data_IF_138268592226
#
_entry.id   IF_138268592226
#
_cell.length_a   1.000
_cell.length_b   1.000
_cell.length_c   1.000
_cell.angle_alpha   90.00
_cell.angle_beta   90.00
_cell.angle_gamma   90.00
#
_symmetry.space_group_name_H-M   'P 1'
#
loop_
_entity.id
_entity.type
_entity.pdbx_description
1 polymer ?
#
# COMPACT_ATOMS: atom_id res chain seq x y z
N UNK A 1 -48.27 -11.58 -38.25
CA UNK A 1 -47.42 -11.43 -37.85
C UNK A 1 -46.47 -10.61 -38.14
N UNK A 2 -45.88 -9.66 -37.91
CA UNK A 2 -44.60 -8.98 -38.17
C UNK A 2 -43.59 -9.54 -37.66
N UNK A 3 -42.23 -10.18 -38.33
CA UNK A 3 -41.38 -10.78 -37.94
C UNK A 3 -40.60 -9.25 -37.97
N UNK A 4 -40.55 -8.61 -36.70
CA UNK A 4 -39.48 -7.12 -36.64
C UNK A 4 -38.07 -8.07 -37.05
N UNK A 5 -37.66 -8.83 -38.32
CA UNK A 5 -36.62 -8.85 -38.31
C UNK A 5 -35.23 -7.42 -37.87
N UNK A 6 -34.79 -7.29 -36.73
CA UNK A 6 -34.15 -6.17 -36.44
C UNK A 6 -33.09 -6.19 -37.30
N UNK A 7 -32.82 -4.62 -38.11
CA UNK A 7 -32.18 -4.10 -38.62
C UNK A 7 -30.90 -4.29 -38.30
N UNK A 8 -29.99 -5.12 -37.86
CA UNK A 8 -28.63 -5.04 -37.03
C UNK A 8 -27.51 -4.24 -38.06
N UNK A 9 -27.81 -2.78 -37.75
CA UNK A 9 -26.52 -1.62 -38.80
C UNK A 9 -25.17 -1.97 -37.81
N UNK A 10 -24.03 -1.56 -37.96
CA UNK A 10 -23.16 -1.69 -37.42
C UNK A 10 -22.92 -0.69 -36.17
N UNK A 11 -23.39 0.15 -36.32
CA UNK A 11 -23.90 0.92 -34.74
C UNK A 11 -24.93 -0.04 -33.57
N UNK A 12 -25.74 -0.70 -33.73
CA UNK A 12 -26.76 -1.52 -33.33
C UNK A 12 -25.83 -3.15 -32.78
N UNK A 13 -24.49 -3.24 -32.72
CA UNK A 13 -23.71 -4.12 -32.33
C UNK A 13 -22.96 -3.49 -31.67
N UNK A 14 -22.24 -2.46 -31.62
CA UNK A 14 -21.59 -1.56 -31.10
C UNK A 14 -22.52 -0.81 -29.63
N UNK A 15 -23.94 -1.24 -29.96
CA UNK A 15 -24.87 -0.51 -28.91
C UNK A 15 -25.09 -1.78 -27.82
N UNK A 16 -25.21 -2.94 -28.52
CA UNK A 16 -25.64 -4.47 -27.96
C UNK A 16 -24.29 -4.42 -27.02
N UNK A 17 -23.25 -4.28 -27.77
CA UNK A 17 -21.72 -4.67 -26.64
C UNK A 17 -22.03 -3.79 -25.95
N UNK A 18 -21.40 -2.67 -25.80
CA UNK A 18 -21.87 -1.71 -25.01
C UNK A 18 -22.77 -1.89 -23.56
N UNK A 19 -24.29 -2.44 -23.91
CA UNK A 19 -24.80 -2.15 -22.94
C UNK A 19 -24.41 -3.81 -22.11
N UNK A 20 -24.24 -4.78 -22.62
CA UNK A 20 -23.51 -5.71 -22.29
C UNK A 20 -22.25 -5.49 -21.37
N UNK A 21 -21.30 -4.97 -22.08
CA UNK A 21 -20.50 -4.57 -20.86
C UNK A 21 -20.72 -3.88 -19.96
N UNK A 22 -21.91 -2.85 -19.39
CA UNK A 22 -22.72 -2.01 -18.66
C UNK A 22 -23.03 -3.13 -17.62
N UNK A 23 -23.61 -4.05 -17.74
CA UNK A 23 -23.95 -5.59 -17.61
C UNK A 23 -23.03 -6.44 -16.64
N UNK A 24 -21.97 -6.50 -17.42
CA UNK A 24 -21.14 -7.36 -16.62
C UNK A 24 -20.37 -6.38 -15.78
N UNK A 25 -19.93 -4.87 -16.24
CA UNK A 25 -19.28 -4.00 -14.90
C UNK A 25 -20.17 -3.98 -14.13
N UNK A 26 -21.66 -3.50 -13.85
CA UNK A 26 -22.90 -3.60 -13.27
C UNK A 26 -22.47 -4.69 -12.08
N UNK A 27 -22.76 -5.87 -12.34
CA UNK A 27 -22.72 -7.39 -11.62
C UNK A 27 -21.21 -7.00 -10.77
N UNK A 28 -20.28 -6.91 -11.24
CA UNK A 28 -19.05 -6.74 -11.00
C UNK A 28 -18.69 -6.23 -10.31
N UNK A 29 -19.40 -4.56 -9.86
CA UNK A 29 -19.52 -3.28 -8.93
C UNK A 29 -20.28 -3.89 -7.40
N UNK A 30 -21.38 -4.38 -8.15
CA UNK A 30 -22.34 -5.45 -6.85
C UNK A 30 -21.69 -6.41 -6.10
N UNK A 31 -21.09 -7.55 -6.72
CA UNK A 31 -19.70 -8.10 -5.77
C UNK A 31 -18.95 -7.70 -5.00
N UNK A 32 -17.94 -6.63 -5.72
CA UNK A 32 -16.86 -5.95 -4.70
C UNK A 32 -17.79 -5.00 -4.13
N UNK A 33 -18.59 -4.46 -3.91
CA UNK A 33 -18.91 -3.73 -3.21
C UNK A 33 -19.89 -4.86 -1.75
N UNK A 34 -20.32 -5.71 -2.39
CA UNK A 34 -21.09 -6.53 -1.40
C UNK A 34 -19.82 -7.18 -0.29
N UNK A 35 -18.70 -7.73 -1.15
CA UNK A 35 -17.28 -8.46 -0.56
C UNK A 35 -16.66 -7.35 0.40
N UNK A 36 -16.33 -5.92 0.03
CA UNK A 36 -16.05 -5.18 0.82
C UNK A 36 -17.05 -4.91 1.90
N UNK A 37 -18.09 -4.60 1.69
CA UNK A 37 -18.93 -4.04 2.95
C UNK A 37 -18.89 -5.54 4.34
N UNK A 38 -18.96 -6.58 3.73
CA UNK A 38 -18.72 -7.61 4.52
C UNK A 38 -17.59 -8.11 4.82
N UNK A 39 -16.73 -7.51 4.59
CA UNK A 39 -15.07 -7.82 5.02
C UNK A 39 -14.42 -6.91 5.89
N UNK A 40 -15.58 -5.46 6.12
CA UNK A 40 -15.45 -4.26 7.20
C UNK A 40 -15.85 -4.90 8.67
N UNK A 41 -15.13 -5.69 9.44
CA UNK A 41 -15.61 -6.24 10.76
C UNK A 41 -15.48 -4.95 11.93
N UNK A 42 -15.75 -3.92 11.16
CA UNK A 42 -16.23 -2.68 11.98
C UNK A 42 -17.26 -2.03 11.60
N UNK A 43 -17.70 -2.46 10.38
CA UNK A 43 -19.39 -1.99 10.55
C UNK A 43 -19.97 -2.60 10.66
N UNK A 44 -21.39 -2.24 11.97
CA UNK A 44 -22.89 -2.49 12.40
C UNK A 44 -23.20 -3.45 11.25
N UNK A 45 -24.56 -3.95 11.73
CA UNK A 45 -24.90 -4.94 10.87
C UNK A 45 -26.36 -4.02 10.10
N UNK A 46 -26.58 -3.20 10.76
CA UNK A 46 -27.43 -2.26 10.32
C UNK A 46 -27.05 -1.10 9.36
N UNK A 47 -25.81 -0.95 9.49
CA UNK A 47 -25.18 0.06 8.16
C UNK A 47 -24.67 -1.55 6.63
N UNK A 48 -24.55 -2.18 7.07
CA UNK A 48 -25.08 -3.62 6.10
C UNK A 48 -25.96 -3.44 5.74
N UNK A 49 -27.30 -3.73 6.35
CA UNK A 49 -28.22 -3.97 5.40
C UNK A 49 -28.79 -2.15 4.83
N UNK A 50 -28.91 -1.08 5.49
CA UNK A 50 -29.04 0.08 4.52
C UNK A 50 -28.13 0.00 3.48
N UNK A 51 -26.71 -0.22 3.13
CA UNK A 51 -26.28 -0.09 2.50
C UNK A 51 -26.50 -1.33 1.00
N UNK A 52 -26.86 -2.32 1.29
CA UNK A 52 -27.72 -3.55 0.47
C UNK A 52 -29.06 -2.87 -0.23
N UNK A 53 -29.74 -2.12 0.52
CA UNK A 53 -31.68 -1.85 0.30
C UNK A 53 -31.06 -0.31 -0.47
N UNK A 54 -30.24 0.41 -0.66
CA UNK A 54 -29.44 1.63 -1.08
C UNK A 54 -29.27 1.44 -2.22
N UNK A 55 -27.99 0.19 -2.73
CA UNK A 55 -27.76 -0.29 -3.82
C UNK A 55 -28.48 -1.04 -4.73
N UNK A 56 -29.88 -1.64 -3.97
CA UNK A 56 -30.67 -2.21 -4.71
C UNK A 56 -31.56 -1.19 -5.31
N UNK A 57 -32.26 -0.47 -4.52
CA UNK A 57 -32.97 0.67 -4.99
C UNK A 57 -32.16 1.78 -5.88
N UNK A 58 -31.26 1.76 -6.02
CA UNK A 58 -30.41 2.98 -6.44
C UNK A 58 -28.94 1.90 -7.05
N UNK A 59 -29.11 1.33 -8.36
CA UNK A 59 -27.80 1.06 -8.75
C UNK A 59 -26.65 1.59 -8.80
N UNK A 60 -26.86 2.55 -9.44
CA UNK A 60 -25.31 3.53 -9.83
C UNK A 60 -25.26 4.27 -8.97
N UNK A 61 -25.96 5.05 -8.35
CA UNK A 61 -25.87 5.96 -7.51
C UNK A 61 -25.53 5.41 -5.54
N UNK A 62 -26.06 4.16 -5.59
CA UNK A 62 -26.01 3.53 -3.83
C UNK A 62 -24.37 2.82 -4.74
N UNK A 63 -23.53 2.54 -5.36
CA UNK A 63 -22.60 1.78 -5.45
C UNK A 63 -21.52 3.40 -5.87
N UNK A 64 -21.80 4.38 -5.97
CA UNK A 64 -20.96 5.61 -6.16
C UNK A 64 -21.27 6.28 -4.66
N UNK A 65 -21.94 6.33 -4.18
CA UNK A 65 -22.49 6.50 -2.73
C UNK A 65 -21.42 5.94 -1.72
N UNK A 66 -21.48 5.19 -2.25
CA UNK A 66 -20.89 3.50 -1.07
C UNK A 66 -19.13 3.89 -0.79
N UNK A 67 -18.75 4.02 -2.96
CA UNK A 67 -17.06 4.50 -3.19
C UNK A 67 -17.06 5.98 -2.40
N UNK A 68 -17.79 6.66 -2.33
CA UNK A 68 -17.18 8.48 -1.35
C UNK A 68 -17.42 8.28 0.00
N UNK A 69 -18.14 7.29 0.70
CA UNK A 69 -18.25 7.12 1.70
C UNK A 69 -17.39 6.34 2.83
N UNK A 70 -17.28 4.94 1.73
CA UNK A 70 -16.27 4.09 2.47
C UNK A 70 -15.16 4.13 1.69
N UNK A 71 -14.68 4.21 0.55
CA UNK A 71 -13.75 4.37 -0.25
C UNK A 71 -12.27 5.19 0.29
N UNK A 72 -12.04 5.86 1.65
CA UNK A 72 -11.38 6.52 2.03
C UNK A 72 -10.52 5.40 3.06
N UNK A 73 -11.01 4.08 3.13
CA UNK A 73 -10.03 2.69 3.89
C UNK A 73 -8.40 2.40 3.12
N UNK A 74 -8.52 3.06 1.63
CA UNK A 74 -7.03 2.69 1.21
C UNK A 74 -6.00 3.82 1.36
N UNK A 75 -6.47 5.14 1.79
CA UNK A 75 -5.59 6.19 1.98
C UNK A 75 -5.08 5.72 3.38
N UNK A 76 -5.74 5.78 4.37
CA UNK A 76 -5.48 5.70 5.98
C UNK A 76 -4.69 4.05 5.82
N UNK A 77 -4.97 2.88 5.33
CA UNK A 77 -4.00 1.74 5.25
C UNK A 77 -2.49 2.14 4.49
N UNK A 78 -2.60 2.31 3.58
CA UNK A 78 -1.49 3.11 2.81
C UNK A 78 -0.15 3.96 4.27
N UNK A 79 -0.70 4.24 4.85
CA UNK A 79 -0.52 5.44 5.53
C UNK A 79 0.05 5.17 6.81
N UNK A 80 -0.87 3.86 7.58
CA UNK A 80 -0.61 3.26 8.29
C UNK A 80 0.67 2.37 8.40
N UNK A 81 0.60 1.22 7.04
CA UNK A 81 1.98 0.75 6.06
C UNK A 81 3.11 1.26 5.82
N UNK A 82 2.61 2.34 5.64
CA UNK A 82 3.96 3.22 5.04
C UNK A 82 4.54 3.67 7.16
N UNK A 83 4.65 3.93 7.68
CA UNK A 83 4.57 4.23 8.84
C UNK A 83 5.22 3.28 9.62
N UNK A 84 4.21 1.78 9.22
CA UNK A 84 5.09 0.93 9.99
C UNK A 84 6.51 0.28 9.35
N UNK A 85 5.76 0.44 7.96
CA UNK A 85 7.11 -0.14 7.72
C UNK A 85 8.46 0.75 7.22
N UNK A 86 8.56 2.31 7.99
CA UNK A 86 9.31 3.12 8.42
C UNK A 86 9.70 2.62 9.72
N UNK A 87 9.24 2.78 10.61
CA UNK A 87 8.92 2.16 12.12
C UNK A 87 10.23 1.12 12.15
N UNK A 88 10.06 -0.03 11.37
CA UNK A 88 11.04 -0.87 10.92
C UNK A 88 12.22 -0.87 10.39
N UNK A 89 11.91 0.12 9.49
CA UNK A 89 13.14 0.08 8.57
C UNK A 89 14.43 1.12 9.73
N UNK A 90 13.76 2.15 10.60
CA UNK A 90 14.70 3.07 11.23
C UNK A 90 14.93 1.97 12.63
N UNK A 91 14.12 1.10 13.07
CA UNK A 91 14.63 -0.21 14.13
C UNK A 91 15.86 -0.52 13.84
N UNK A 92 15.89 -1.10 12.27
CA UNK A 92 17.05 -2.31 11.99
C UNK A 92 18.18 -0.98 11.71
N UNK A 93 17.78 0.06 11.09
CA UNK A 93 18.92 1.26 10.99
C UNK A 93 19.36 1.90 12.21
N UNK A 94 18.82 1.57 13.63
CA UNK A 94 19.48 2.01 14.76
C UNK A 94 20.32 0.61 15.15
N UNK A 95 19.57 -0.23 15.09
CA UNK A 95 20.39 -1.62 15.80
C UNK A 95 21.85 -2.03 14.84
N UNK A 96 21.60 -1.82 13.48
CA UNK A 96 22.86 -1.59 12.70
C UNK A 96 23.77 -0.60 13.28
N UNK A 97 23.30 0.91 13.45
CA UNK A 97 24.44 1.94 13.87
C UNK A 97 24.84 2.02 15.28
N UNK A 98 23.64 1.34 15.99
CA UNK A 98 23.80 0.88 17.32
C UNK A 98 24.96 -0.14 17.67
N UNK A 99 25.54 -1.61 16.95
CA UNK A 99 26.50 -2.29 16.58
C UNK A 99 27.57 -1.08 15.96
N UNK A 100 27.61 0.45 16.61
CA UNK A 100 28.59 1.31 15.89
C UNK A 100 29.93 0.36 16.37
N UNK A 101 30.68 0.53 15.56
CA UNK A 101 32.02 -0.15 15.43
C UNK A 101 32.38 -0.13 16.55
N UNK A 102 33.07 -1.57 17.25
CA UNK A 102 33.48 -1.75 18.52
C UNK A 102 34.81 -0.59 18.25
N UNK A 103 34.79 -0.10 19.88
CA UNK A 103 36.11 0.76 20.15
C UNK A 103 37.70 -0.04 19.49
N UNK A 104 37.40 -1.91 19.57
CA UNK A 104 38.46 -2.49 18.91
C UNK A 104 38.32 -2.72 17.66
N UNK A 105 37.41 -2.46 16.78
CA UNK A 105 37.65 -2.92 15.37
C UNK A 105 37.56 -1.45 14.99
N UNK A 106 37.88 -0.59 15.48
CA UNK A 106 37.89 1.52 15.04
C UNK A 106 39.55 1.13 15.32
N UNK A 107 40.16 0.47 15.85
CA UNK A 107 41.48 0.49 16.37
C UNK A 107 42.13 -0.77 15.38
N UNK A 108 41.47 -1.55 15.07
CA UNK A 108 42.00 -2.36 14.23
C UNK A 108 42.33 -1.92 12.53
N UNK A 109 41.04 -1.08 12.43
CA UNK A 109 40.91 -0.36 10.95
C UNK A 109 42.12 0.81 11.12
N UNK A 110 42.22 1.49 11.79
CA UNK A 110 43.52 2.26 12.60
C UNK A 110 44.56 1.61 12.03
N UNK A 111 45.13 0.53 12.55
CA UNK A 111 46.31 -0.41 12.09
C UNK A 111 46.74 -0.51 11.13
N UNK A 112 45.44 -1.04 10.33
CA UNK A 112 45.88 -1.42 8.38
C UNK A 112 45.35 -0.53 7.67
N UNK A 113 45.45 0.82 8.42
CA UNK A 113 45.74 1.71 7.66
C UNK A 113 46.98 2.43 7.80
N UNK A 114 47.93 2.37 9.11
CA UNK A 114 49.21 2.23 9.39
C UNK A 114 49.90 1.45 8.74
N UNK A 115 49.61 0.27 8.68
CA UNK A 115 50.37 -0.52 8.08
C UNK A 115 50.53 -0.40 6.30
N UNK A 116 49.26 0.00 5.31
CA UNK A 116 49.36 0.71 4.51
C UNK A 116 49.80 1.98 4.46
N UNK A 117 50.44 2.33 5.57
CA UNK A 117 50.94 3.76 5.21
C UNK A 117 50.42 4.68 5.02
N UNK A 118 49.01 4.54 4.94
CA UNK A 118 47.92 5.66 4.66
C UNK A 118 47.90 7.06 5.66
N UNK A 119 48.03 6.73 6.81
CA UNK A 119 48.59 7.32 8.52
C UNK A 119 49.73 6.75 8.99
N UNK A 120 50.11 8.21 9.22
CA UNK A 120 51.28 8.23 10.25
C UNK A 120 51.31 7.40 11.85
N UNK A 121 52.24 6.97 12.24
CA UNK A 121 52.44 6.81 13.73
C UNK A 121 51.48 7.45 14.74
N UNK A 122 51.94 8.85 14.44
CA UNK A 122 51.49 10.03 15.37
C UNK A 122 49.70 9.70 15.40
N UNK A 123 49.40 9.63 14.31
CA UNK A 123 47.63 9.51 13.43
C UNK A 123 47.11 8.41 14.39
N UNK A 124 47.59 7.52 14.02
CA UNK A 124 47.13 6.29 14.76
C UNK A 124 47.37 6.28 16.12
N UNK A 125 48.26 6.96 16.57
CA UNK A 125 47.79 6.91 18.08
C UNK A 125 46.73 7.77 18.70
N UNK A 126 46.34 8.88 18.13
CA UNK A 126 45.43 9.94 18.43
C UNK A 126 43.88 9.28 17.56
N UNK A 127 44.02 8.71 16.69
CA UNK A 127 42.98 8.12 16.35
C UNK A 127 41.81 6.59 17.88
N UNK A 128 43.18 6.00 18.24
CA UNK A 128 43.39 4.83 19.32
C UNK A 128 42.51 5.51 20.77
N UNK A 129 43.28 6.74 20.91
CA UNK A 129 43.40 7.38 22.07
C UNK A 129 41.45 7.90 21.66
N UNK A 130 40.83 8.49 20.76
CA UNK A 130 39.68 8.66 20.40
C UNK A 130 38.46 7.41 20.42
N UNK A 131 38.93 6.39 19.90
CA UNK A 131 38.48 4.80 19.91
C UNK A 131 37.67 4.61 21.35
N UNK A 132 39.02 4.59 22.16
CA UNK A 132 38.94 4.02 23.37
C UNK A 132 38.38 5.36 24.36
N UNK A 133 38.07 6.19 24.05
CA UNK A 133 37.21 7.30 25.18
C UNK A 133 36.08 7.44 24.28
N UNK A 134 35.33 6.67 23.30
CA UNK A 134 33.83 6.67 22.89
C UNK A 134 33.06 5.26 23.29
#
# INVERSE_FOLDING_TARGET
MANTAASFGNGDVLLWMFEFFLFVIWFWLLIMVFADLFRDHEASGWVKALWVILVIVLPYLGVLLYLIVRGRGMAQRNLKQQQAMKQQMDAQIRAAVGTGMSPTDQIAQAKALLDTGAITPAEFETLKAKALSS
#
